data_IF_977347238087
#
_entry.id   IF_977347238087
#
_cell.length_a   1.000
_cell.length_b   1.000
_cell.length_c   1.000
_cell.angle_alpha   90.00
_cell.angle_beta   90.00
_cell.angle_gamma   90.00
#
_symmetry.space_group_name_H-M   'P 1'
#
loop_
_entity.id
_entity.type
_entity.pdbx_description
1 polymer ?
#
# COMPACT_ATOMS: atom_id res chain seq x y z
N UNK A 1 -26.03 6.24 -6.87
CA UNK A 1 -25.41 6.88 -6.53
C UNK A 1 -24.48 7.07 -7.59
N UNK A 2 -24.65 8.50 -8.51
CA UNK A 2 -23.55 9.36 -9.01
C UNK A 2 -22.26 9.35 -8.66
N UNK A 3 -21.30 8.90 -9.58
CA UNK A 3 -19.93 8.79 -9.19
C UNK A 3 -19.32 10.30 -10.20
N UNK A 4 -18.62 11.31 -9.46
CA UNK A 4 -18.29 12.64 -10.00
C UNK A 4 -17.42 12.11 -10.98
N UNK A 5 -17.35 12.52 -12.46
CA UNK A 5 -16.34 12.43 -13.12
C UNK A 5 -15.27 10.69 -13.24
N UNK A 6 -15.65 10.00 -14.01
CA UNK A 6 -15.17 8.49 -13.57
C UNK A 6 -13.26 8.61 -14.27
N UNK A 7 -13.28 9.75 -14.99
CA UNK A 7 -11.96 10.10 -15.52
C UNK A 7 -11.40 10.95 -14.38
N UNK A 8 -11.75 11.92 -13.67
CA UNK A 8 -10.58 12.76 -12.32
C UNK A 8 -10.63 11.71 -11.70
N UNK A 9 -11.66 10.85 -11.16
CA UNK A 9 -11.38 9.59 -10.15
C UNK A 9 -10.36 8.67 -10.69
N UNK A 10 -10.30 8.29 -11.95
CA UNK A 10 -8.74 7.78 -12.43
C UNK A 10 -7.67 7.85 -12.57
N UNK A 11 -7.31 9.87 -12.60
CA UNK A 11 -6.24 10.18 -13.25
C UNK A 11 -5.88 10.54 -11.51
N UNK A 12 -7.05 10.62 -10.10
CA UNK A 12 -6.14 10.70 -9.30
C UNK A 12 -5.71 9.26 -8.54
N UNK A 13 -6.35 8.10 -9.10
CA UNK A 13 -6.04 6.58 -8.56
C UNK A 13 -4.64 6.41 -9.10
N UNK A 14 -4.08 7.14 -10.41
CA UNK A 14 -3.36 7.27 -11.61
C UNK A 14 -2.15 7.81 -10.57
N UNK A 15 -2.34 8.68 -10.31
CA UNK A 15 -1.52 10.10 -9.17
C UNK A 15 -1.31 8.93 -8.22
N UNK A 16 -1.90 8.38 -7.10
CA UNK A 16 -2.00 7.31 -5.78
C UNK A 16 -0.87 6.58 -6.65
N UNK A 17 -0.94 5.69 -7.79
CA UNK A 17 0.11 4.56 -8.10
C UNK A 17 1.78 5.67 -8.44
N UNK A 18 1.44 6.56 -9.03
CA UNK A 18 2.32 7.31 -8.97
C UNK A 18 3.71 7.32 -8.00
N UNK A 19 2.66 7.86 -6.84
CA UNK A 19 3.32 8.24 -5.51
C UNK A 19 3.75 6.75 -4.71
N UNK A 20 2.80 6.33 -4.80
CA UNK A 20 2.67 4.79 -4.59
C UNK A 20 4.43 4.26 -4.88
N UNK A 21 4.37 3.82 -6.34
CA UNK A 21 5.64 3.60 -6.71
C UNK A 21 6.69 4.60 -6.59
N UNK A 22 7.00 6.07 -6.10
CA UNK A 22 7.59 7.42 -5.80
C UNK A 22 8.62 6.27 -4.45
N UNK A 23 7.66 6.07 -3.28
CA UNK A 23 7.28 5.51 -2.61
C UNK A 23 8.25 3.80 -1.97
N UNK A 24 7.56 3.02 -2.99
CA UNK A 24 8.76 1.78 -3.45
C UNK A 24 10.19 1.88 -3.56
N UNK A 25 10.37 2.43 -4.48
CA UNK A 25 11.97 2.92 -4.89
C UNK A 25 12.53 3.04 -3.85
N UNK A 26 12.21 4.01 -2.72
CA UNK A 26 12.62 4.56 -1.09
C UNK A 26 13.12 3.57 -0.41
N UNK A 27 14.38 3.30 0.20
CA UNK A 27 14.32 1.56 0.87
C UNK A 27 14.01 2.00 1.91
N UNK A 28 12.94 0.62 2.58
CA UNK A 28 12.15 0.60 3.81
C UNK A 28 13.25 0.00 4.67
N UNK A 29 13.49 0.74 5.74
CA UNK A 29 14.62 0.56 6.67
C UNK A 29 13.79 -0.27 7.30
N UNK A 30 12.47 -0.29 7.40
CA UNK A 30 11.52 -1.32 8.94
C UNK A 30 10.22 -1.29 8.05
N UNK A 31 9.93 -2.25 8.11
CA UNK A 31 8.70 -3.04 7.70
C UNK A 31 7.63 -2.57 8.13
N UNK A 32 6.35 -1.83 7.50
CA UNK A 32 5.47 -1.15 8.30
C UNK A 32 5.28 0.46 8.13
N UNK A 33 6.56 1.02 7.85
CA UNK A 33 6.61 2.33 8.30
C UNK A 33 6.70 2.88 6.72
N UNK A 34 5.90 3.26 6.42
CA UNK A 34 4.70 4.11 5.30
C UNK A 34 5.02 5.27 5.49
N UNK A 35 5.70 6.31 4.12
CA UNK A 35 5.63 7.96 4.38
C UNK A 35 4.40 8.19 3.76
N UNK A 36 3.44 7.26 3.48
CA UNK A 36 2.52 7.66 3.15
C UNK A 36 2.06 8.71 1.96
N UNK A 37 2.93 8.49 1.26
CA UNK A 37 3.32 9.88 -0.07
C UNK A 37 1.89 9.47 -0.84
N UNK A 38 1.06 8.46 -1.09
CA UNK A 38 -0.17 8.30 -1.52
C UNK A 38 -1.49 8.86 -0.76
N UNK A 39 -1.82 9.21 0.53
CA UNK A 39 -2.00 10.41 1.18
C UNK A 39 -2.41 11.55 0.05
N UNK A 40 -1.59 12.28 -0.11
CA UNK A 40 -1.23 13.36 -0.96
C UNK A 40 -2.70 13.49 -1.61
N UNK A 41 -2.66 12.39 -2.76
CA UNK A 41 -3.83 12.61 -3.15
C UNK A 41 -5.42 12.49 -2.87
N UNK A 42 -5.18 11.73 -1.36
CA UNK A 42 -6.49 11.79 -0.49
C UNK A 42 -6.99 13.29 0.07
N UNK A 43 -5.23 13.97 0.53
CA UNK A 43 -5.88 15.29 0.98
C UNK A 43 -6.32 16.42 -0.29
N UNK A 44 -5.64 15.84 -1.74
CA UNK A 44 -6.41 16.89 -2.80
C UNK A 44 -7.29 16.61 -3.19
N UNK A 45 -8.31 15.58 -2.86
CA UNK A 45 -9.48 14.70 -3.34
C UNK A 45 -10.58 15.60 -2.55
N UNK A 46 -10.53 16.50 -1.50
CA UNK A 46 -12.00 16.80 -0.61
C UNK A 46 -12.91 17.64 -0.92
N UNK A 47 -12.85 17.80 -2.80
CA UNK A 47 -13.88 18.64 -3.39
C UNK A 47 -14.65 17.50 -3.87
N UNK A 48 -13.80 15.75 -4.45
CA UNK A 48 -15.44 15.13 -4.17
C UNK A 48 -16.51 14.96 -3.23
N UNK A 49 -17.16 14.67 -4.16
CA UNK A 49 -18.49 13.57 -3.03
C UNK A 49 -18.02 12.15 -2.43
N UNK A 50 -18.39 12.59 -1.19
CA UNK A 50 -18.35 11.36 -0.25
C UNK A 50 -18.55 10.23 -1.19
N UNK A 51 -19.03 9.37 -2.12
CA UNK A 51 -19.00 8.05 -2.85
C UNK A 51 -17.99 8.15 -3.53
N UNK A 52 -17.28 9.49 -4.23
CA UNK A 52 -16.14 9.10 -5.23
C UNK A 52 -14.89 9.08 -4.17
N UNK A 53 -15.09 9.89 -3.44
CA UNK A 53 -13.81 10.17 -2.07
C UNK A 53 -13.47 8.41 -1.35
N UNK A 54 -14.68 7.53 -1.60
CA UNK A 54 -14.78 6.69 -0.79
C UNK A 54 -13.96 5.35 -1.68
N UNK A 55 -14.68 5.86 -2.79
CA UNK A 55 -14.11 4.63 -4.29
C UNK A 55 -12.40 5.19 -4.08
N UNK A 56 -11.79 5.99 -4.02
CA UNK A 56 -10.97 7.12 -4.25
C UNK A 56 -9.68 6.42 -3.05
N UNK A 57 -9.88 5.59 -2.12
CA UNK A 57 -9.57 5.53 -0.97
C UNK A 57 -9.47 4.04 -1.40
N UNK A 58 -10.36 3.18 -1.62
CA UNK A 58 -10.29 1.95 -2.37
C UNK A 58 -9.36 1.62 -2.79
N UNK A 59 -9.31 2.38 -4.27
CA UNK A 59 -8.53 2.34 -5.50
C UNK A 59 -7.37 2.70 -5.09
N UNK A 60 -6.73 3.52 -3.80
CA UNK A 60 -5.78 3.78 -2.96
C UNK A 60 -5.18 2.23 -2.55
N UNK A 61 -5.87 2.13 -1.58
CA UNK A 61 -4.86 0.79 -0.83
C UNK A 61 -4.95 -0.60 -2.18
N UNK A 62 -5.92 -0.71 -2.87
CA UNK A 62 -5.84 -1.74 -4.41
C UNK A 62 -4.60 -1.61 -5.02
N UNK A 63 -4.14 -0.15 -5.31
CA UNK A 63 -3.25 -0.01 -6.07
C UNK A 63 -1.64 0.21 -5.56
N UNK A 64 -1.37 0.69 -4.27
CA UNK A 64 -0.85 -0.05 -3.03
C UNK A 64 -0.34 -1.04 -3.10
N UNK A 65 -0.83 -1.78 -2.80
CA UNK A 65 -0.95 -3.57 -2.72
C UNK A 65 -0.69 -3.96 -4.10
N UNK A 66 -1.21 -3.87 -5.40
CA UNK A 66 -0.62 -4.46 -6.78
C UNK A 66 0.51 -3.79 -6.91
N UNK A 67 1.06 -2.46 -6.41
CA UNK A 67 2.74 -2.56 -6.51
C UNK A 67 3.71 -2.97 -5.66
N UNK A 68 2.86 -3.39 -4.51
CA UNK A 68 3.88 -4.01 -3.70
C UNK A 68 3.76 -5.44 -3.74
N UNK A 69 2.70 -6.09 -4.59
CA UNK A 69 2.75 -7.66 -4.51
C UNK A 69 2.06 -8.23 -3.71
N UNK A 70 0.90 -7.39 -2.47
CA UNK A 70 0.38 -7.56 -1.01
C UNK A 70 -1.01 -8.08 -1.59
N UNK A 71 -1.52 -8.19 -2.92
CA UNK A 71 -2.62 -8.00 -3.11
C UNK A 71 -3.66 -9.00 -2.41
N UNK A 72 -3.04 -10.19 -2.19
CA UNK A 72 -3.62 -11.58 -1.74
C UNK A 72 -3.00 -12.00 -0.98
N UNK A 73 -2.76 -11.30 0.45
CA UNK A 73 -1.82 -11.28 1.98
C UNK A 73 -2.99 -10.12 2.86
N UNK A 74 -2.77 -10.93 3.76
CA UNK A 74 -3.25 -10.08 5.16
C UNK A 74 -3.09 -9.25 5.34
N UNK A 75 -1.82 -8.17 4.72
CA UNK A 75 -1.08 -7.05 4.42
C UNK A 75 -2.54 -6.07 3.43
N UNK A 76 -3.29 -7.10 2.55
CA UNK A 76 -4.27 -6.01 1.92
C UNK A 76 -5.64 -5.74 2.80
N UNK A 77 -5.81 -6.83 3.78
CA UNK A 77 -6.79 -6.21 4.67
C UNK A 77 -6.72 -5.43 5.54
N UNK A 78 -5.13 -5.12 6.30
CA UNK A 78 -4.68 -4.33 6.80
C UNK A 78 -4.55 -2.84 5.90
N UNK A 79 -4.10 -2.85 4.92
CA UNK A 79 -3.99 -1.47 4.01
C UNK A 79 -5.15 -1.00 3.64
N UNK A 80 -6.23 -1.63 3.05
CA UNK A 80 -7.99 -0.97 2.88
C UNK A 80 -8.61 -1.18 4.17
N UNK A 81 -7.95 -1.53 5.72
CA UNK A 81 -8.95 -0.86 6.75
C UNK A 81 -8.26 0.72 7.40
N UNK A 82 -6.93 0.45 6.88
CA UNK A 82 -6.35 1.51 7.45
C UNK A 82 -6.31 2.90 6.54
N UNK A 83 -7.04 2.46 5.05
CA UNK A 83 -6.74 3.69 4.30
C UNK A 83 -8.23 4.11 4.35
N UNK A 84 -9.31 3.01 4.83
CA UNK A 84 -10.89 3.55 4.66
C UNK A 84 -11.01 4.64 6.21
N UNK A 85 -10.15 3.93 7.35
CA UNK A 85 -10.42 5.08 8.36
C UNK A 85 -10.12 5.98 8.53
N UNK A 86 -8.43 6.25 7.98
CA UNK A 86 -7.93 7.22 7.73
C UNK A 86 -8.62 8.42 6.74
N UNK A 87 -8.95 7.63 5.57
CA UNK A 87 -9.86 8.64 4.65
C UNK A 87 -11.18 9.17 5.58
N UNK A 88 -11.62 8.34 6.20
CA UNK A 88 -13.01 8.83 6.47
C UNK A 88 -12.72 9.53 7.82
N UNK A 89 -11.69 10.09 8.65
CA UNK A 89 -11.63 10.95 9.43
C UNK A 89 -11.19 12.23 8.67
N UNK A 90 -9.80 12.17 7.58
CA UNK A 90 -9.74 13.23 6.85
C UNK A 90 -10.87 13.80 6.24
N UNK A 91 -11.93 13.53 5.68
CA UNK A 91 -13.20 13.79 4.95
C UNK A 91 -13.82 14.44 6.17
N UNK A 92 -14.40 13.98 6.96
CA UNK A 92 -14.83 14.33 8.33
C UNK A 92 -14.51 15.35 8.57
N UNK A 93 -12.91 15.59 9.15
CA UNK A 93 -12.36 16.78 9.31
C UNK A 93 -12.55 17.90 8.78
N UNK A 94 -12.56 17.52 7.00
CA UNK A 94 -12.67 18.27 5.61
C UNK A 94 -14.21 18.86 6.03
N UNK A 95 -14.79 18.06 6.08
CA UNK A 95 -16.60 18.26 6.18
C UNK A 95 -16.69 19.69 7.31
N UNK A 96 -16.36 19.42 8.82
CA UNK A 96 -16.40 20.40 9.42
C UNK A 96 -15.42 21.66 9.33
N UNK A 97 -14.76 22.21 8.37
CA UNK A 97 -14.40 22.87 8.07
C UNK A 97 -14.33 23.71 7.00
N UNK A 98 -15.63 23.24 5.89
CA UNK A 98 -16.47 23.69 5.17
C UNK A 98 -17.74 24.03 5.92
N UNK A 99 -17.90 23.78 6.69
CA UNK A 99 -19.38 24.02 7.80
C UNK A 99 -19.44 24.93 8.38
N UNK A 100 -17.78 25.29 9.31
CA UNK A 100 -17.46 26.13 10.18
C UNK A 100 -16.99 27.72 9.39
N UNK A 101 -17.16 29.12 9.79
CA UNK A 101 -17.06 30.08 9.33
C UNK A 101 -15.37 30.33 9.28
N UNK A 102 -15.00 29.87 10.14
CA UNK A 102 -13.29 29.90 10.25
C UNK A 102 -12.48 28.39 10.25
N UNK A 103 -11.53 28.31 9.44
CA UNK A 103 -11.14 26.71 9.54
C UNK A 103 -10.92 26.36 10.84
N UNK A 104 -11.12 25.30 11.28
CA UNK A 104 -11.08 24.69 12.76
C UNK A 104 -9.43 24.08 12.52
N UNK A 105 -9.18 23.41 12.04
CA UNK A 105 -8.28 22.27 11.66
C UNK A 105 -7.73 22.82 10.46
N UNK A 106 -6.70 22.64 10.53
CA UNK A 106 -5.05 22.93 9.47
C UNK A 106 -5.23 22.03 8.58
N UNK A 107 -4.67 22.09 7.13
CA UNK A 107 -4.47 20.95 6.11
C UNK A 107 -3.57 19.58 7.02
N UNK A 108 -2.28 20.43 7.70
CA UNK A 108 -1.38 19.67 8.35
C UNK A 108 -2.02 19.27 9.52
N UNK A 109 -3.14 19.20 10.08
CA UNK A 109 -3.83 19.11 11.67
C UNK A 109 -4.79 17.48 10.70
N UNK A 110 -5.33 18.07 9.55
CA UNK A 110 -6.33 16.71 8.86
C UNK A 110 -5.33 15.78 8.58
N UNK A 111 -3.98 15.84 8.19
CA UNK A 111 -2.68 15.38 7.27
C UNK A 111 -2.49 14.23 8.59
N UNK A 112 -2.58 14.75 9.85
CA UNK A 112 -1.47 14.26 10.76
C UNK A 112 -2.65 13.11 11.57
N UNK A 113 -3.85 13.88 11.54
CA UNK A 113 -4.72 12.71 12.31
C UNK A 113 -4.66 11.69 11.49
N UNK A 114 -4.65 11.96 10.15
CA UNK A 114 -5.36 10.91 9.50
C UNK A 114 -4.34 9.71 9.42
N UNK A 115 -3.00 10.11 9.38
CA UNK A 115 -1.67 9.31 9.24
C UNK A 115 -1.33 8.70 10.67
N UNK A 116 -2.12 9.25 11.93
CA UNK A 116 -2.02 8.71 12.96
C UNK A 116 -2.96 7.83 13.50
N UNK A 117 -4.52 7.90 12.73
CA UNK A 117 -5.57 6.94 12.86
C UNK A 117 -4.95 5.93 11.87
N UNK A 118 -4.10 6.31 10.46
CA UNK A 118 -4.06 4.95 9.90
C UNK A 118 -3.07 4.35 10.46
N UNK A 119 -1.73 4.31 11.28
CA UNK A 119 -0.81 3.53 12.14
C UNK A 119 -1.92 3.10 13.28
N UNK A 120 -2.79 3.73 13.85
CA UNK A 120 -3.40 2.52 15.07
C UNK A 120 -4.08 1.78 14.47
N UNK A 121 -4.95 1.58 13.77
CA UNK A 121 -5.99 0.75 13.15
C UNK A 121 -4.65 -0.61 12.14
N UNK A 122 -3.29 0.13 11.59
CA UNK A 122 -2.20 -0.80 11.06
C UNK A 122 -1.67 -1.49 12.46
N UNK A 123 -0.90 -1.07 13.18
CA UNK A 123 -0.63 -1.54 14.43
C UNK A 123 -1.90 -2.82 15.41
N UNK A 124 -3.14 -2.11 15.35
CA UNK A 124 -4.39 -2.88 15.66
C UNK A 124 -4.60 -4.60 15.20
N UNK A 125 -4.68 -4.10 13.82
CA UNK A 125 -4.83 -5.10 12.94
C UNK A 125 -3.48 -6.18 12.57
N UNK A 126 -2.44 -5.58 12.68
CA UNK A 126 -1.17 -6.64 12.80
C UNK A 126 -1.16 -7.33 14.17
N UNK A 127 -1.41 -6.59 15.26
CA UNK A 127 -1.56 -6.99 16.32
C UNK A 127 -2.25 -8.82 16.18
N UNK A 128 -3.21 -8.43 15.71
CA UNK A 128 -4.34 -10.12 15.29
C UNK A 128 -3.64 -11.16 14.52
N UNK A 129 -2.81 -10.76 13.58
CA UNK A 129 -2.10 -11.87 13.06
C UNK A 129 -0.58 -12.25 13.44
N UNK A 130 0.18 -11.18 14.28
CA UNK A 130 1.75 -11.25 14.54
C UNK A 130 1.89 -10.91 16.02
N UNK A 131 0.40 -10.74 16.92
CA UNK A 131 0.26 -11.01 18.28
C UNK A 131 0.50 -9.94 19.15
N UNK A 132 0.69 -10.05 20.38
CA UNK A 132 -0.19 -8.43 21.40
C UNK A 132 1.86 -7.65 21.37
N UNK A 133 2.86 -8.20 20.74
CA UNK A 133 4.02 -7.88 20.66
C UNK A 133 4.41 -7.04 19.54
N UNK A 134 3.26 -6.93 18.63
CA UNK A 134 3.35 -5.62 18.00
C UNK A 134 2.77 -4.28 18.57
N UNK A 135 2.11 -4.26 19.65
CA UNK A 135 1.47 -3.37 19.96
C UNK A 135 2.78 -2.66 20.77
N UNK A 136 3.73 -2.82 21.19
CA UNK A 136 4.89 -1.91 21.92
C UNK A 136 5.43 -1.08 20.42
N UNK A 137 5.18 -1.34 19.19
CA UNK A 137 5.50 -0.55 18.30
C UNK A 137 4.02 0.73 18.04
N UNK A 138 3.42 0.96 18.50
CA UNK A 138 2.15 1.78 18.98
C UNK A 138 3.02 3.21 18.64
N UNK A 139 4.05 3.44 19.77
CA UNK A 139 4.61 5.04 20.09
C UNK A 139 5.52 5.19 19.28
N UNK A 140 6.50 4.25 18.84
CA UNK A 140 7.76 4.53 17.61
C UNK A 140 6.29 4.95 16.14
N UNK A 141 5.35 3.78 16.15
CA UNK A 141 4.73 4.41 15.01
C UNK A 141 3.78 5.78 15.00
N UNK A 142 3.59 6.33 15.95
CA UNK A 142 2.75 7.28 16.08
C UNK A 142 3.48 8.43 16.06
N UNK A 143 4.76 8.68 16.49
CA UNK A 143 5.96 9.39 16.37
C UNK A 143 6.05 9.54 14.79
N UNK A 144 6.70 8.27 14.24
CA UNK A 144 6.71 8.43 12.58
C UNK A 144 5.25 8.91 11.63
N UNK A 145 4.05 8.64 12.36
CA UNK A 145 2.86 9.61 11.70
C UNK A 145 2.86 10.88 11.64
N UNK A 146 3.62 11.55 12.70
CA UNK A 146 3.25 12.82 12.57
C UNK A 146 4.26 13.14 11.63
N UNK A 147 5.50 12.86 11.39
CA UNK A 147 6.39 13.19 10.01
C UNK A 147 5.91 13.26 8.87
N UNK A 148 5.38 11.97 8.97
CA UNK A 148 4.53 11.20 7.65
C UNK A 148 3.51 12.14 7.31
N UNK A 149 2.95 12.71 8.37
CA UNK A 149 0.95 13.46 8.38
C UNK A 149 2.13 15.00 7.77
N UNK A 150 2.85 15.41 8.61
CA UNK A 150 3.34 17.05 8.31
C UNK A 150 3.81 16.89 6.36
N UNK A 151 4.73 16.20 6.23
CA UNK A 151 5.43 15.37 4.94
C UNK A 151 4.64 15.30 3.89
N UNK A 152 3.55 15.13 4.24
CA UNK A 152 2.31 14.83 3.12
C UNK A 152 1.37 16.29 2.78
N UNK A 153 1.35 16.98 3.79
CA UNK A 153 1.15 18.05 4.21
C UNK A 153 1.56 19.24 3.25
N UNK A 154 2.52 19.14 3.22
CA UNK A 154 3.83 19.85 2.91
C UNK A 154 3.73 19.69 1.35
N UNK A 155 3.82 18.64 0.81
CA UNK A 155 3.55 18.31 -1.00
C UNK A 155 2.67 18.40 -0.85
N UNK A 156 1.40 18.22 -0.53
CA UNK A 156 -0.20 19.16 -0.95
C UNK A 156 -0.24 20.21 -1.30
N UNK A 157 0.52 21.13 -0.46
CA UNK A 157 0.42 22.37 -0.56
C UNK A 157 1.47 22.76 -1.92
N UNK A 158 2.27 22.33 -2.28
CA UNK A 158 3.18 22.49 -3.29
C UNK A 158 2.71 21.82 -4.59
N UNK A 159 2.02 20.84 -4.35
CA UNK A 159 1.62 19.83 -5.94
C UNK A 159 0.09 20.46 -6.48
N UNK A 160 0.07 21.10 -7.25
CA UNK A 160 -1.22 21.73 -7.57
C UNK A 160 -1.53 21.12 -8.74
N UNK A 161 -2.61 19.92 -8.34
CA UNK A 161 -3.37 18.84 -9.44
C UNK A 161 -4.67 19.92 -9.97
N UNK A 162 -4.92 19.81 -11.20
CA UNK A 162 -5.50 20.23 -12.06
C UNK A 162 -7.05 19.62 -11.40
N UNK A 163 -8.29 20.67 -11.33
CA UNK A 163 -9.34 20.22 -11.77
C UNK A 163 -10.02 19.11 -12.23
N UNK A 164 -9.75 19.10 -13.53
CA UNK A 164 -10.05 18.24 -14.53
C UNK A 164 -8.84 17.36 -14.79
N UNK A 165 -9.21 16.60 -15.15
CA UNK A 165 -8.15 15.17 -15.19
C UNK A 165 -7.53 15.70 -17.10
N UNK A 166 -6.04 15.32 -17.09
CA UNK A 166 -5.82 15.68 -18.51
C UNK A 166 -6.38 15.08 -20.08
N UNK A 167 -6.22 14.95 -20.55
CA UNK A 167 -6.79 14.34 -21.78
C UNK A 167 -5.76 13.29 -21.93
N UNK A 168 -6.72 11.98 -22.33
CA UNK A 168 -5.74 11.20 -23.27
C UNK A 168 -5.85 10.73 -24.62
N UNK A 169 -4.63 11.19 -25.02
CA UNK A 169 -4.12 11.39 -26.56
C UNK A 169 -4.37 9.62 -27.20
N UNK A 170 -4.03 8.65 -26.31
CA UNK A 170 -4.57 7.34 -27.27
C UNK A 170 -5.33 6.74 -25.71
N UNK A 171 -6.91 6.33 -26.61
CA UNK A 171 -7.28 5.41 -25.84
C UNK A 171 -6.26 4.23 -25.98
N UNK A 172 -6.39 2.88 -24.99
CA UNK A 172 -5.40 1.76 -25.50
C UNK A 172 -5.62 1.45 -26.67
N UNK A 173 -5.49 1.76 -27.63
CA UNK A 173 -5.49 1.00 -28.87
C UNK A 173 -4.85 -0.08 -28.90
N UNK A 174 -5.92 -1.34 -28.63
CA UNK A 174 -5.39 -2.91 -28.88
C UNK A 174 -4.21 -3.23 -28.75
N UNK A 175 -3.85 -3.50 -27.38
CA UNK A 175 -2.94 -4.37 -26.82
C UNK A 175 -3.45 -5.75 -27.26
N UNK A 176 -2.52 -6.18 -28.18
CA UNK A 176 -2.90 -7.25 -29.41
C UNK A 176 -4.01 -8.43 -28.17
N UNK A 177 -4.91 -8.60 -28.53
CA UNK A 177 -5.75 -9.95 -27.59
C UNK A 177 -4.60 -10.39 -26.63
N UNK A 178 -4.08 -10.06 -25.21
CA UNK A 178 -3.80 -11.05 -24.24
C UNK A 178 -4.72 -12.42 -24.80
N UNK A 179 -4.68 -13.60 -24.91
CA UNK A 179 -5.12 -14.86 -24.93
C UNK A 179 -6.15 -14.42 -23.45
N UNK A 180 -7.36 -14.27 -23.40
CA UNK A 180 -7.81 -14.55 -22.06
C UNK A 180 -7.56 -15.07 -21.00
N UNK A 181 -7.01 -14.78 -20.58
CA UNK A 181 -6.21 -15.85 -19.22
C UNK A 181 -7.36 -15.51 -18.51
N UNK A 182 -7.92 -16.58 -17.31
CA UNK A 182 -8.67 -16.63 -16.33
C UNK A 182 -8.53 -16.04 -15.31
N UNK A 183 -8.50 -14.62 -15.45
CA UNK A 183 -7.46 -13.38 -14.12
C UNK A 183 -8.38 -14.21 -13.15
N UNK A 184 -9.76 -14.32 -12.98
CA UNK A 184 -10.22 -14.36 -11.36
C UNK A 184 -9.82 -16.00 -11.26
N UNK A 185 -9.66 -16.64 -12.41
CA UNK A 185 -9.45 -18.38 -11.54
C UNK A 185 -8.19 -18.44 -10.91
N UNK A 186 -7.22 -17.61 -11.33
CA UNK A 186 -5.87 -17.84 -10.94
C UNK A 186 -6.15 -16.70 -9.93
N UNK A 187 -6.45 -15.53 -9.78
CA UNK A 187 -6.79 -14.85 -8.67
C UNK A 187 -7.20 -15.58 -7.07
N UNK A 188 -8.50 -16.24 -7.54
CA UNK A 188 -8.69 -17.19 -6.61
C UNK A 188 -8.00 -18.52 -6.39
N UNK A 189 -6.96 -19.23 -7.13
CA UNK A 189 -6.98 -20.00 -6.61
C UNK A 189 -5.40 -19.70 -5.54
N UNK A 190 -5.03 -18.13 -5.94
CA UNK A 190 -3.85 -17.89 -5.20
C UNK A 190 -4.77 -17.04 -3.61
N UNK A 191 -5.55 -16.93 -3.73
CA UNK A 191 -6.35 -16.46 -2.44
C UNK A 191 -6.86 -17.96 -2.14
N UNK A 192 -7.20 -18.82 -2.52
CA UNK A 192 -7.51 -20.19 -1.70
C UNK A 192 -6.22 -20.94 -1.04
N UNK A 193 -4.79 -21.05 -2.12
CA UNK A 193 -3.76 -21.45 -1.73
C UNK A 193 -3.29 -20.16 -0.20
N UNK A 194 -2.81 -19.13 -0.23
CA UNK A 194 -2.67 -18.08 0.64
C UNK A 194 -3.54 -18.14 1.77
N UNK A 195 -5.01 -18.63 1.67
CA UNK A 195 -5.61 -19.47 3.07
C UNK A 195 -5.13 -20.29 3.62
N UNK A 196 -4.84 -21.25 2.96
CA UNK A 196 -4.27 -22.44 3.01
C UNK A 196 -3.01 -22.67 3.79
N UNK A 197 -2.22 -21.81 3.16
CA UNK A 197 -0.95 -21.32 3.90
C UNK A 197 -0.99 -20.71 5.58
N UNK A 198 -1.89 -20.28 5.66
CA UNK A 198 -2.14 -19.40 7.16
C UNK A 198 -3.00 -21.00 8.13
N UNK A 199 -3.55 -21.76 7.23
CA UNK A 199 -4.38 -23.33 8.81
C UNK A 199 -3.02 -24.03 8.36
N UNK A 200 -1.85 -23.96 8.45
CA UNK A 200 -0.70 -25.05 8.44
C UNK A 200 0.44 -24.22 9.34
N UNK A 201 0.40 -25.13 10.33
CA UNK A 201 0.66 -25.18 11.86
C UNK A 201 2.21 -26.02 11.65
N UNK A 202 2.61 -26.80 11.01
CA UNK A 202 3.84 -27.90 10.99
C UNK A 202 4.72 -26.82 10.37
N UNK A 203 5.66 -26.62 10.86
CA UNK A 203 7.03 -25.18 10.68
C UNK A 203 8.14 -26.35 9.48
N UNK A 204 7.62 -27.61 9.37
CA UNK A 204 8.17 -28.14 7.63
C UNK A 204 7.42 -28.27 6.89
N UNK A 205 6.33 -28.01 6.86
CA UNK A 205 5.17 -27.79 5.86
C UNK A 205 5.27 -26.33 5.07
N UNK A 206 5.61 -25.43 6.59
CA UNK A 206 5.75 -23.84 6.20
C UNK A 206 6.84 -23.85 5.63
N UNK A 207 7.81 -24.46 5.69
CA UNK A 207 8.98 -23.76 4.96
C UNK A 207 8.55 -24.69 3.54
N UNK A 208 8.11 -25.84 3.28
CA UNK A 208 8.32 -26.34 2.10
C UNK A 208 7.46 -25.42 0.92
N UNK A 209 6.12 -25.10 1.70
CA UNK A 209 5.28 -23.70 1.18
C UNK A 209 5.79 -22.49 0.67
N UNK A 210 6.93 -21.93 1.56
CA UNK A 210 7.82 -20.94 1.38
C UNK A 210 8.26 -21.16 -0.07
N UNK A 211 9.32 -22.38 0.14
CA UNK A 211 9.97 -22.89 -1.04
C UNK A 211 9.14 -22.39 -2.54
N UNK A 212 8.18 -23.47 -2.53
CA UNK A 212 7.40 -23.46 -3.53
C UNK A 212 6.60 -22.42 -4.21
N UNK A 213 6.36 -21.51 -2.83
CA UNK A 213 5.90 -19.94 -2.94
C UNK A 213 6.84 -19.05 -3.92
N UNK A 214 8.10 -19.37 -3.62
CA UNK A 214 8.99 -18.74 -3.94
C UNK A 214 9.62 -19.00 -5.69
N UNK A 215 9.22 -20.44 -6.14
CA UNK A 215 9.95 -20.83 -6.94
C UNK A 215 9.20 -21.16 -8.09
N UNK A 216 7.71 -20.44 -7.33
CA UNK A 216 6.35 -19.95 -8.49
C UNK A 216 6.50 -18.31 -8.91
N UNK A 217 7.11 -17.92 -7.52
CA UNK A 217 7.00 -16.21 -8.38
C UNK A 217 7.93 -16.64 -9.70
N UNK A 218 9.53 -16.95 -9.09
CA UNK A 218 10.42 -17.35 -10.16
C UNK A 218 9.97 -17.48 -11.68
N UNK A 219 8.87 -18.47 -11.98
CA UNK A 219 7.83 -18.82 -12.83
C UNK A 219 7.53 -18.44 -13.33
N UNK A 220 6.95 -17.20 -12.70
CA UNK A 220 6.28 -16.16 -12.91
C UNK A 220 6.92 -14.94 -13.56
N UNK A 221 8.04 -15.26 -14.00
CA UNK A 221 9.49 -13.99 -14.26
C UNK A 221 9.13 -12.85 -13.51
N UNK A 222 8.97 -13.25 -12.42
CA UNK A 222 9.32 -11.68 -11.40
C UNK A 222 10.29 -11.86 -10.20
N UNK A 223 10.95 -10.90 -10.47
CA UNK A 223 11.79 -10.63 -9.30
C UNK A 223 12.10 -10.80 -7.81
N UNK A 224 12.41 -11.60 -7.41
CA UNK A 224 12.77 -11.69 -5.85
C UNK A 224 13.13 -10.81 -5.14
N UNK A 225 12.52 -9.56 -4.52
CA UNK A 225 13.63 -9.06 -3.67
C UNK A 225 13.59 -9.42 -2.23
N UNK A 226 15.43 -9.92 -1.78
CA UNK A 226 15.26 -10.50 -0.95
C UNK A 226 14.93 -9.48 0.19
N UNK A 227 15.98 -8.22 0.13
CA UNK A 227 15.74 -7.38 1.46
C UNK A 227 14.10 -6.89 1.78
N UNK A 228 12.78 -7.06 1.41
CA UNK A 228 11.96 -6.99 2.07
C UNK A 228 11.25 -8.46 3.04
N UNK A 229 12.02 -9.77 2.36
CA UNK A 229 11.65 -10.71 2.75
C UNK A 229 12.44 -10.61 3.83
N UNK A 230 13.95 -10.33 4.23
CA UNK A 230 14.84 -10.30 5.45
C UNK A 230 14.29 -9.03 6.32
N UNK A 231 13.83 -8.21 6.22
CA UNK A 231 13.15 -7.23 6.93
C UNK A 231 12.31 -7.61 7.75
N UNK A 232 10.87 -8.29 7.09
CA UNK A 232 10.13 -9.21 7.62
C UNK A 232 10.48 -9.99 8.53
N UNK A 233 11.41 -10.97 8.12
CA UNK A 233 11.63 -11.78 9.37
C UNK A 233 12.15 -11.10 10.81
N UNK A 234 13.49 -10.13 10.44
CA UNK A 234 13.90 -9.68 11.35
C UNK A 234 12.65 -9.15 12.27
N UNK A 235 11.71 -8.31 11.74
CA UNK A 235 10.61 -7.81 12.08
C UNK A 235 9.72 -9.03 13.31
N UNK A 236 9.10 -9.62 12.03
CA UNK A 236 8.46 -10.32 13.06
C UNK A 236 9.09 -11.24 14.24
N UNK A 237 10.40 -11.78 14.16
CA UNK A 237 10.91 -12.35 14.74
C UNK A 237 11.03 -11.51 16.24
N UNK A 238 11.90 -10.26 15.76
CA UNK A 238 11.69 -9.49 17.24
C UNK A 238 10.79 -9.50 17.81
N UNK A 239 9.60 -9.17 17.12
CA UNK A 239 8.23 -8.92 17.67
C UNK A 239 7.96 -9.89 18.46
N UNK A 240 7.85 -10.71 18.53
CA UNK A 240 7.58 -12.50 18.98
C UNK A 240 8.66 -12.38 19.99
N UNK A 241 9.78 -12.34 19.93
CA UNK A 241 10.89 -12.22 21.54
C UNK A 241 10.33 -11.11 22.16
N UNK A 242 9.69 -9.92 22.10
CA UNK A 242 9.13 -9.30 23.04
C UNK A 242 8.20 -9.66 23.68
N UNK A 243 7.37 -10.88 23.75
CA UNK A 243 6.86 -11.95 24.46
C UNK A 243 7.28 -13.19 24.62
N UNK A 244 8.08 -13.02 25.70
CA UNK A 244 8.46 -14.90 26.00
C UNK A 244 6.89 -15.70 26.59
N UNK A 245 7.40 -16.87 25.37
CA UNK A 245 6.76 -17.83 26.23
C UNK A 245 7.03 -19.17 25.93
N UNK A 246 6.90 -20.29 26.92
CA UNK A 246 7.49 -21.27 26.85
C UNK A 246 9.04 -21.65 27.57
N UNK A 247 10.00 -22.38 27.22
CA UNK A 247 11.01 -22.34 27.85
C UNK A 247 11.97 -21.21 27.76
N UNK A 248 12.95 -20.73 28.72
CA UNK A 248 14.19 -19.90 28.15
C UNK A 248 15.09 -20.39 27.54
N UNK A 249 15.71 -20.06 26.60
CA UNK A 249 16.92 -20.46 25.82
C UNK A 249 18.22 -19.24 26.29
N UNK A 250 18.11 -18.35 26.55
CA UNK A 250 18.78 -17.09 26.70
C UNK A 250 18.30 -15.90 27.45
N UNK A 251 18.78 -15.45 28.56
CA UNK A 251 18.11 -14.08 29.36
C UNK A 251 19.31 -13.12 29.13
N UNK A 252 18.95 -11.82 28.24
CA UNK A 252 19.78 -10.61 28.35
C UNK A 252 19.19 -9.43 29.41
N UNK A 253 19.67 -9.13 30.58
CA UNK A 253 18.98 -8.28 31.50
C UNK A 253 17.83 -8.86 31.83
N UNK A 254 16.53 -8.09 31.70
CA UNK A 254 15.19 -8.35 31.62
C UNK A 254 14.39 -8.82 30.65
N UNK A 255 15.61 -8.99 29.37
CA UNK A 255 14.89 -10.00 27.91
C UNK A 255 15.45 -11.47 28.09
N UNK A 256 14.51 -12.10 28.02
CA UNK A 256 14.12 -13.46 27.78
C UNK A 256 14.08 -14.04 26.36
N UNK A 257 14.77 -14.50 25.54
CA UNK A 257 14.64 -14.81 25.01
C UNK A 257 13.81 -16.72 25.27
N UNK A 258 12.99 -17.12 24.36
CA UNK A 258 12.53 -18.36 24.99
C UNK A 258 12.27 -19.44 23.33
N UNK A 259 12.24 -20.33 23.99
CA UNK A 259 12.09 -21.46 22.71
C UNK A 259 10.74 -21.41 21.80
N UNK A 260 9.64 -20.89 22.24
CA UNK A 260 8.33 -20.67 21.96
C UNK A 260 8.21 -19.60 21.45
N UNK A 261 8.85 -18.11 21.43
CA UNK A 261 8.80 -16.68 20.94
C UNK A 261 9.42 -17.15 19.92
N UNK A 262 10.34 -17.95 19.85
CA UNK A 262 11.18 -17.88 18.51
C UNK A 262 10.85 -18.69 17.14
N UNK A 263 10.42 -20.23 17.49
CA UNK A 263 9.74 -20.60 16.99
C UNK A 263 8.23 -20.23 16.30
N UNK A 264 7.60 -19.73 17.23
CA UNK A 264 6.33 -18.95 16.92
C UNK A 264 6.58 -17.46 15.41
N UNK A 265 7.98 -16.59 15.96
CA UNK A 265 8.13 -16.05 15.35
C UNK A 265 8.55 -16.54 13.65
N UNK A 266 9.53 -17.63 13.63
CA UNK A 266 9.53 -18.13 12.87
C UNK A 266 8.58 -18.84 11.95
N UNK A 267 7.47 -19.16 11.73
CA UNK A 267 6.41 -19.85 12.04
C UNK A 267 5.30 -18.67 11.18
N UNK A 268 5.50 -17.44 11.96
CA UNK A 268 4.48 -16.16 11.06
C UNK A 268 5.46 -15.68 10.05
N UNK A 269 6.88 -15.41 10.23
CA UNK A 269 7.54 -14.50 9.43
C UNK A 269 7.30 -15.62 7.97
N UNK A 270 7.38 -17.01 8.14
CA UNK A 270 7.58 -18.12 7.25
C UNK A 270 6.13 -18.02 6.12
N UNK A 271 4.50 -18.28 7.15
CA UNK A 271 3.39 -18.16 6.65
C UNK A 271 3.56 -16.66 5.74
N UNK A 272 3.79 -15.23 6.60
CA UNK A 272 3.74 -14.32 5.48
C UNK A 272 4.73 -14.35 4.31
N UNK A 273 6.23 -14.18 4.59
CA UNK A 273 6.56 -14.17 3.27
C UNK A 273 6.25 -15.77 2.42
N UNK A 274 5.59 -16.43 2.17
CA UNK A 274 5.19 -17.45 1.48
C UNK A 274 3.58 -17.30 0.76
N UNK A 275 2.81 -16.36 1.58
CA UNK A 275 1.54 -15.44 1.27
C UNK A 275 2.14 -14.38 0.66
N UNK A 276 2.67 -13.74 0.67
CA UNK A 276 3.41 -12.56 0.23
C UNK A 276 4.32 -12.80 -1.16
N UNK A 277 4.75 -13.90 -1.49
CA UNK A 277 5.50 -14.52 -2.99
C UNK A 277 4.19 -15.00 -3.54
N UNK A 278 3.58 -15.41 -3.48
CA UNK A 278 2.19 -16.50 -4.11
C UNK A 278 1.68 -14.47 -4.72
N UNK A 279 1.63 -13.98 -3.57
CA UNK A 279 0.95 -12.49 -4.29
C UNK A 279 1.42 -11.84 -4.95
N UNK A 280 2.44 -11.66 -5.17
CA UNK A 280 3.60 -11.03 -6.42
C UNK A 280 3.23 -12.12 -7.41
N UNK A 281 3.27 -13.18 -7.52
CA UNK A 281 2.86 -14.47 -8.44
C UNK A 281 1.49 -13.49 -9.23
N UNK A 282 0.60 -12.98 -8.59
CA UNK A 282 -0.89 -12.46 -9.47
C UNK A 282 -0.57 -10.63 -9.38
N UNK A 283 0.47 -10.28 -8.72
CA UNK A 283 0.52 -8.47 -9.63
C UNK A 283 1.09 -8.88 -11.25
N UNK A 284 1.52 -9.70 -11.98
CA UNK A 284 1.88 -10.13 -13.21
C UNK A 284 0.22 -10.29 -13.82
N UNK A 285 -0.58 -10.30 -13.37
CA UNK A 285 -1.96 -10.34 -13.92
C UNK A 285 -2.65 -8.97 -14.70
N UNK A 286 -2.73 -8.82 -15.76
CA UNK A 286 -3.38 -7.51 -16.20
C UNK A 286 -4.68 -7.68 -16.04
N UNK A 287 -5.49 -6.82 -15.51
CA UNK A 287 -7.22 -6.94 -15.63
C UNK A 287 -7.39 -6.03 -17.40
N UNK A 288 -7.85 -6.80 -18.11
CA UNK A 288 -7.90 -6.56 -19.81
C UNK A 288 -9.53 -6.22 -19.40
N UNK A 289 -9.82 -4.85 -19.88
CA UNK A 289 -11.20 -4.14 -19.36
C UNK A 289 -11.62 -2.92 -19.52
N UNK A 290 -12.31 -2.25 -20.31
CA UNK A 290 -13.14 -0.93 -19.91
C UNK A 290 -13.51 -0.81 -18.28
N UNK A 291 -12.99 -0.88 -17.66
CA UNK A 291 -13.55 -0.81 -16.15
C UNK A 291 -12.77 0.33 -15.63
N UNK A 292 -13.10 1.05 -14.54
CA UNK A 292 -12.03 2.05 -13.78
C UNK A 292 -10.30 1.58 -13.42
N UNK A 293 -10.36 0.46 -13.29
CA UNK A 293 -8.74 -0.08 -12.64
C UNK A 293 -8.28 0.17 -14.20
N UNK A 294 -8.80 -0.08 -15.62
CA UNK A 294 -7.96 -0.19 -16.91
C UNK A 294 -7.63 1.23 -17.25
N UNK A 295 -8.31 2.37 -16.71
CA UNK A 295 -8.70 3.49 -16.98
C UNK A 295 -7.59 4.19 -16.02
N UNK A 296 -7.51 4.05 -14.47
CA UNK A 296 -6.57 3.86 -13.78
C UNK A 296 -4.72 3.69 -14.54
N UNK A 297 -4.48 2.54 -15.19
CA UNK A 297 -3.56 2.05 -15.33
C UNK A 297 -3.30 3.25 -16.83
N UNK A 298 -4.02 2.91 -17.34
CA UNK A 298 -3.78 4.19 -18.70
C UNK A 298 -3.06 5.26 -18.16
N UNK A 299 -3.97 6.00 -17.18
CA UNK A 299 -3.33 7.45 -16.36
C UNK A 299 -2.42 7.17 -15.89
N UNK A 300 -1.83 5.97 -15.27
CA UNK A 300 -0.54 5.36 -14.96
C UNK A 300 0.70 5.73 -16.19
N UNK A 301 0.59 4.92 -16.86
CA UNK A 301 1.25 4.72 -18.10
C UNK A 301 1.05 5.92 -18.73
N UNK A 302 0.46 6.70 -18.77
CA UNK A 302 0.76 8.40 -19.67
C UNK A 302 1.61 9.12 -18.66
N UNK A 303 1.22 8.74 -16.86
CA UNK A 303 2.23 9.60 -16.18
C UNK A 303 3.70 9.68 -16.06
N UNK A 304 4.03 7.87 -15.96
CA UNK A 304 4.99 7.56 -15.64
C UNK A 304 5.82 7.73 -17.06
N UNK A 305 4.88 7.79 -18.41
CA UNK A 305 6.17 8.25 -19.65
C UNK A 305 6.11 9.87 -19.36
N UNK A 306 5.38 10.56 -19.45
CA UNK A 306 5.74 12.46 -19.13
C UNK A 306 6.85 12.24 -17.47
N UNK A 307 6.67 11.43 -17.01
CA UNK A 307 7.48 11.35 -15.75
C UNK A 307 8.97 11.31 -16.06
N UNK A 308 9.37 10.50 -17.16
CA UNK A 308 10.52 9.52 -17.69
C UNK A 308 11.47 10.69 -18.61
N UNK A 309 9.97 11.10 -19.52
CA UNK A 309 10.15 11.98 -20.10
C UNK A 309 10.72 13.56 -20.12
N UNK A 310 10.64 13.63 -18.19
CA UNK A 310 10.96 15.04 -17.85
C UNK A 310 12.27 14.86 -17.12
N UNK A 311 13.12 13.85 -17.79
CA UNK A 311 14.38 13.60 -16.68
C UNK A 311 15.43 14.86 -16.47
N UNK A 312 15.32 15.97 -17.69
CA UNK A 312 15.83 17.30 -17.89
C UNK A 312 15.80 18.12 -17.12
N UNK A 313 14.86 17.84 -16.60
CA UNK A 313 13.73 19.10 -14.96
C UNK A 313 14.76 19.49 -14.01
N UNK A 314 15.90 18.15 -13.73
CA UNK A 314 16.45 18.22 -12.60
C UNK A 314 16.17 17.16 -11.40
N UNK A 315 15.68 18.37 -10.33
CA UNK A 315 14.95 17.77 -9.33
C UNK A 315 13.47 17.04 -8.88
N UNK A 316 13.09 15.54 -8.62
CA UNK A 316 11.76 14.82 -8.50
C UNK A 316 10.70 15.76 -8.21
N UNK A 317 10.89 16.97 -7.06
CA UNK A 317 9.47 17.75 -7.48
C UNK A 317 9.62 18.08 -8.62
N UNK A 318 10.29 18.96 -9.14
CA UNK A 318 9.85 20.46 -10.86
C UNK A 318 9.35 19.02 -11.37
N UNK A 319 10.01 18.11 -11.78
CA UNK A 319 9.77 16.46 -12.65
C UNK A 319 7.86 16.53 -12.47
N UNK A 320 7.94 16.28 -11.04
CA UNK A 320 6.29 15.85 -10.84
C UNK A 320 5.84 17.15 -11.35
N UNK A 321 5.93 18.95 -10.80
CA UNK A 321 5.16 19.47 -11.30
C UNK A 321 5.35 19.63 -12.67
N UNK A 322 6.08 19.49 -13.61
CA UNK A 322 5.64 19.37 -15.25
C UNK A 322 4.75 18.38 -15.53
N UNK A 323 5.23 16.98 -15.02
CA UNK A 323 3.72 15.92 -15.32
C UNK A 323 2.64 16.44 -14.84
N UNK A 324 2.31 16.93 -13.60
CA UNK A 324 0.97 17.41 -13.52
C UNK A 324 0.27 18.68 -14.35
N UNK A 325 1.40 19.38 -14.67
CA UNK A 325 0.47 20.90 -15.20
C UNK A 325 0.39 20.16 -17.15
N UNK A 326 0.59 18.99 -17.36
CA UNK A 326 0.46 18.52 -18.67
C UNK A 326 -1.14 18.45 -18.77
N UNK A 327 -1.22 19.13 -19.83
CA UNK A 327 -2.87 19.05 -20.24
C UNK A 327 -3.52 17.80 -21.13
N UNK A 328 -2.34 17.20 -21.49
CA UNK A 328 -2.41 15.57 -21.96
C UNK A 328 -1.40 14.88 -22.07
N UNK A 329 -1.59 13.72 -21.66
CA UNK A 329 -0.85 12.57 -21.67
C UNK A 329 -1.09 11.39 -23.04
N UNK A 330 -0.03 10.94 -23.17
CA UNK A 330 0.39 9.58 -23.65
C UNK A 330 0.09 8.48 -23.08
N UNK A 331 -1.36 7.88 -23.45
CA UNK A 331 -1.11 6.58 -22.66
C UNK A 331 -0.93 5.38 -23.18
#
# INVERSE_FOLDING_TARGET
MQFQNKNRIAYLGALTLLFSYAEAILPRIIPFFRLGLGNITILLSFDLNFPSFLLLTIIKALTSCLMSGTLFSPFFVISLAQSIASGLVMFALALVNRKAKNKLVSLYGISILGSAVSSFVQIFLSSLYLGSGTKALLGPMLIFSLFSGILTAFFSQILHIPEQAPELISSPKNQTNPKKQPVLLIALLILLASAGIFMIDNLIFLLIALVLSLFFQILSKRKIYILPHISLWIFVIISSILFPNGKILYKIGNFSITQGSLLDGIRKASKLSAVSALSQCAASLRPSGKGLVSLVLAYFGGLNKAFRDAEDEGNFINRLKVVLRAEKLEG
#
